data_IF_730497754258
#
_entry.id   IF_730497754258
#
_cell.length_a   1.000
_cell.length_b   1.000
_cell.length_c   1.000
_cell.angle_alpha   90.00
_cell.angle_beta   90.00
_cell.angle_gamma   90.00
#
_symmetry.space_group_name_H-M   'P 1'
#
loop_
_entity.id
_entity.type
_entity.pdbx_description
1 polymer ?
#
# COMPACT_ATOMS: atom_id res chain seq x y z
N UNK A 1 8.00 10.43 -7.20
CA UNK A 1 6.74 10.22 -6.40
C UNK A 1 6.20 11.47 -6.73
N UNK A 2 6.73 12.83 -6.04
CA UNK A 2 6.24 14.17 -6.08
C UNK A 2 5.88 14.28 -7.50
N UNK A 3 6.57 14.25 -8.80
CA UNK A 3 6.42 14.44 -9.90
C UNK A 3 5.36 13.51 -10.51
N UNK A 4 4.85 12.39 -10.12
CA UNK A 4 4.18 11.93 -10.42
C UNK A 4 2.56 12.60 -10.54
N UNK A 5 2.56 12.85 -8.95
CA UNK A 5 1.57 13.16 -8.09
C UNK A 5 1.13 14.69 -9.29
N UNK A 6 2.42 15.85 -9.40
CA UNK A 6 2.16 16.92 -9.76
C UNK A 6 1.87 17.05 -11.40
N UNK A 7 1.60 15.37 -12.25
CA UNK A 7 1.43 15.10 -13.59
C UNK A 7 -0.25 15.08 -13.49
N UNK A 8 -0.36 14.16 -12.24
CA UNK A 8 -1.93 14.21 -12.18
C UNK A 8 -2.39 14.31 -10.72
N UNK A 9 -3.16 14.98 -10.05
CA UNK A 9 -3.42 15.92 -8.40
C UNK A 9 -4.36 14.22 -8.00
N UNK A 10 -5.32 13.58 -8.88
CA UNK A 10 -6.18 12.67 -8.44
C UNK A 10 -5.11 11.42 -8.73
N UNK A 11 -3.76 11.09 -8.98
CA UNK A 11 -2.93 9.91 -8.84
C UNK A 11 -2.50 9.62 -7.11
N UNK A 12 -3.04 8.63 -6.87
CA UNK A 12 -2.37 7.65 -5.72
C UNK A 12 -1.19 6.91 -6.30
N UNK A 13 0.14 7.09 -5.66
CA UNK A 13 1.01 6.77 -5.88
C UNK A 13 1.73 6.20 -4.51
N UNK A 14 1.98 4.51 -5.17
CA UNK A 14 2.98 3.65 -4.04
C UNK A 14 3.99 3.66 -4.91
N UNK A 15 5.27 3.23 -3.47
CA UNK A 15 6.42 2.69 -3.62
C UNK A 15 6.94 1.53 -4.19
N UNK A 16 7.78 0.62 -4.64
CA UNK A 16 8.26 -0.49 -4.47
C UNK A 16 8.26 -0.71 -2.70
N UNK A 17 7.85 -2.08 -2.49
CA UNK A 17 7.80 -2.70 -0.96
C UNK A 17 8.90 -3.46 -0.89
N UNK A 18 10.04 -3.04 -0.28
CA UNK A 18 10.93 -4.17 -0.36
C UNK A 18 11.30 -4.76 1.23
N UNK A 19 11.96 -5.96 1.13
CA UNK A 19 12.00 -6.55 2.22
C UNK A 19 13.16 -6.22 3.42
N UNK A 20 12.88 -5.58 4.68
CA UNK A 20 14.46 -5.38 5.54
C UNK A 20 14.75 -6.48 6.28
N UNK A 21 16.26 -6.72 6.36
CA UNK A 21 16.29 -7.49 7.04
C UNK A 21 16.74 -7.19 8.61
N UNK A 22 16.06 -8.11 9.50
CA UNK A 22 16.02 -7.63 10.62
C UNK A 22 17.08 -7.74 11.74
N UNK A 23 17.97 -8.09 11.40
CA UNK A 23 19.33 -8.38 12.08
C UNK A 23 20.11 -7.43 11.54
N UNK A 24 20.15 -6.75 10.47
CA UNK A 24 21.44 -6.39 9.76
C UNK A 24 20.51 -4.75 9.41
N UNK A 25 19.30 -4.74 9.59
CA UNK A 25 18.62 -3.06 9.47
C UNK A 25 18.70 -3.15 8.03
N UNK A 26 19.52 -3.59 7.06
CA UNK A 26 19.68 -3.45 5.44
C UNK A 26 18.35 -3.55 4.45
N UNK A 27 18.30 -2.89 3.68
CA UNK A 27 16.96 -3.65 2.46
C UNK A 27 17.47 -5.02 1.71
N UNK A 28 16.77 -6.08 1.80
CA UNK A 28 17.36 -7.37 1.31
C UNK A 28 17.68 -7.71 -0.21
N UNK A 29 18.51 -8.02 -0.76
CA UNK A 29 19.44 -7.95 -2.14
C UNK A 29 18.55 -8.53 -2.99
N UNK A 30 17.50 -9.17 -2.62
CA UNK A 30 16.79 -10.16 -3.45
C UNK A 30 15.66 -9.24 -3.71
N UNK A 31 14.76 -8.38 -2.58
CA UNK A 31 13.54 -7.94 -2.98
C UNK A 31 12.99 -7.66 -3.85
N UNK A 32 11.39 -7.99 -3.67
CA UNK A 32 10.61 -7.96 -4.47
C UNK A 32 10.24 -6.75 -5.63
N UNK A 33 10.49 -6.33 -6.37
CA UNK A 33 10.43 -4.78 -6.57
C UNK A 33 9.68 -4.43 -7.54
N UNK A 34 8.93 -5.11 -8.11
CA UNK A 34 7.53 -5.32 -9.14
C UNK A 34 6.32 -5.65 -8.81
N UNK A 35 6.30 -6.38 -7.30
CA UNK A 35 5.08 -6.67 -7.09
C UNK A 35 4.24 -5.80 -6.67
N UNK A 36 3.00 -6.09 -6.84
CA UNK A 36 1.89 -5.10 -6.66
C UNK A 36 0.66 -6.11 -6.32
N UNK A 37 -0.42 -5.37 -5.47
CA UNK A 37 -1.54 -6.20 -4.99
C UNK A 37 -2.65 -6.03 -6.20
N UNK A 38 -3.42 -7.09 -5.77
CA UNK A 38 -5.20 -7.23 -6.88
C UNK A 38 -5.86 -7.74 -5.97
N UNK A 39 -7.08 -7.41 -6.06
CA UNK A 39 -8.13 -8.13 -5.07
C UNK A 39 -8.69 -9.31 -5.30
N UNK A 40 -8.96 -10.40 -4.09
CA UNK A 40 -9.54 -11.91 -4.64
C UNK A 40 -11.05 -11.58 -4.02
N UNK A 41 -11.91 -12.74 -4.57
CA UNK A 41 -13.30 -12.46 -4.81
C UNK A 41 -13.84 -12.50 -3.26
N UNK A 42 -12.86 -13.41 -2.39
CA UNK A 42 -13.32 -13.12 -1.07
C UNK A 42 -12.74 -12.12 -0.41
N UNK A 43 -12.57 -10.93 -0.85
CA UNK A 43 -12.42 -9.56 -0.40
C UNK A 43 -11.16 -9.54 0.36
N UNK A 44 -9.95 -10.26 -0.09
CA UNK A 44 -8.97 -10.15 0.54
C UNK A 44 -7.67 -9.62 -0.96
N UNK A 45 -6.78 -9.28 -0.43
CA UNK A 45 -5.57 -9.27 -1.73
C UNK A 45 -4.20 -9.98 -1.51
N UNK A 46 -3.75 -9.98 -2.93
CA UNK A 46 -3.08 -10.87 -2.75
C UNK A 46 -1.91 -10.24 -3.76
N UNK A 47 -0.57 -10.97 -3.98
CA UNK A 47 0.47 -10.19 -4.68
C UNK A 47 0.43 -11.11 -6.13
N UNK A 48 1.07 -10.18 -6.89
CA UNK A 48 1.72 -10.60 -8.29
C UNK A 48 2.59 -9.63 -8.78
N UNK A 49 3.41 -10.47 -9.53
CA UNK A 49 4.79 -9.53 -10.33
C UNK A 49 4.35 -9.19 -11.67
N UNK A 50 4.17 -7.74 -11.80
CA UNK A 50 4.25 -6.81 -13.15
C UNK A 50 5.14 -5.62 -13.35
N UNK A 51 5.78 -5.54 -14.41
CA UNK A 51 6.55 -4.38 -14.51
C UNK A 51 6.13 -2.90 -14.68
N UNK A 52 4.56 -2.84 -14.91
CA UNK A 52 4.06 -1.86 -15.57
C UNK A 52 3.82 -0.78 -14.69
N UNK A 53 2.99 0.19 -14.58
CA UNK A 53 3.08 1.25 -13.40
C UNK A 53 1.75 1.15 -13.17
N UNK A 54 0.73 0.73 -13.91
CA UNK A 54 -0.29 0.63 -12.93
C UNK A 54 -0.80 -0.16 -12.16
N UNK A 55 -1.17 0.15 -11.26
CA UNK A 55 -1.53 -0.65 -9.42
C UNK A 55 -2.98 -1.17 -9.26
N UNK A 56 -3.50 -2.32 -9.16
CA UNK A 56 -5.01 -2.68 -9.19
C UNK A 56 -5.35 -2.02 -7.78
N UNK A 57 -4.77 -2.43 -6.70
CA UNK A 57 -4.79 -2.57 -5.35
C UNK A 57 -3.63 -2.07 -4.87
N UNK A 58 -3.47 -0.89 -3.62
CA UNK A 58 -2.10 -0.30 -2.99
C UNK A 58 -2.49 -1.38 -1.69
N UNK A 59 -1.48 -1.44 -1.28
CA UNK A 59 -0.91 -2.80 -0.39
C UNK A 59 -1.09 -2.15 1.25
N UNK A 60 -1.62 -0.74 1.24
CA UNK A 60 -2.21 0.08 2.15
C UNK A 60 -1.34 0.74 2.86
N UNK A 61 -0.39 0.75 3.61
CA UNK A 61 0.14 1.73 4.88
C UNK A 61 1.20 2.01 3.77
N UNK A 62 1.38 2.47 2.91
CA UNK A 62 2.85 3.04 1.85
C UNK A 62 2.35 3.72 0.83
N UNK A 63 1.91 4.82 0.82
CA UNK A 63 1.35 5.70 -0.32
C UNK A 63 1.54 7.37 -0.28
N UNK A 64 1.52 7.96 -1.39
CA UNK A 64 1.53 9.50 -1.41
C UNK A 64 0.52 9.50 -2.33
N UNK A 65 -0.82 10.77 -2.29
CA UNK A 65 -1.42 11.65 -2.98
C UNK A 65 -1.54 13.11 -2.54
N UNK A 66 -2.29 13.80 -3.51
CA UNK A 66 -2.37 15.19 -3.00
C UNK A 66 -3.88 15.40 -2.09
N UNK A 67 -3.45 16.46 -1.24
CA UNK A 67 -4.22 16.63 0.01
C UNK A 67 -5.80 16.81 -0.49
N UNK A 68 -5.63 17.78 -1.58
CA UNK A 68 -6.69 17.86 -2.62
C UNK A 68 -7.54 16.32 -2.89
N UNK A 69 -6.86 15.32 -3.67
CA UNK A 69 -7.60 14.31 -3.37
C UNK A 69 -8.13 13.51 -2.42
N UNK A 70 -7.22 13.40 -2.05
CA UNK A 70 -7.83 13.04 -0.23
C UNK A 70 -8.69 13.45 0.38
N UNK A 71 -9.50 15.00 0.25
CA UNK A 71 -10.32 15.37 0.03
C UNK A 71 -11.53 15.33 -0.30
N UNK A 72 -11.03 15.28 -1.48
CA UNK A 72 -12.57 15.25 -3.04
C UNK A 72 -12.84 13.68 -2.76
N UNK A 73 -11.65 12.29 -2.23
CA UNK A 73 -12.57 10.67 -2.25
C UNK A 73 -12.98 10.96 -1.06
N UNK A 74 -13.27 11.91 -0.03
CA UNK A 74 -13.49 11.50 1.46
C UNK A 74 -12.65 10.77 2.63
N UNK A 75 -11.31 10.81 1.80
CA UNK A 75 -10.10 10.26 2.84
C UNK A 75 -10.86 8.79 3.15
N UNK A 76 -10.62 7.87 3.91
CA UNK A 76 -10.69 6.78 4.62
C UNK A 76 -12.25 6.89 5.70
N UNK A 77 -12.50 5.79 5.54
CA UNK A 77 -14.09 5.73 6.05
C UNK A 77 -14.05 5.79 7.61
N UNK A 78 -15.00 6.54 8.66
CA UNK A 78 -14.74 6.83 9.73
C UNK A 78 -15.33 5.45 10.44
N UNK A 79 -15.70 4.55 9.52
CA UNK A 79 -16.79 3.56 10.24
C UNK A 79 -16.15 2.18 10.19
N UNK A 80 -14.99 2.07 9.49
CA UNK A 80 -14.40 1.07 9.24
C UNK A 80 -12.98 1.24 11.24
N UNK A 81 -13.33 -0.25 11.85
CA UNK A 81 -12.35 -0.57 13.18
C UNK A 81 -11.25 -1.44 12.80
N UNK A 82 -10.73 -1.32 13.35
CA UNK A 82 -9.70 -2.30 13.55
C UNK A 82 -8.22 -2.33 12.48
N UNK A 83 -8.18 -3.20 11.83
CA UNK A 83 -6.78 -3.51 10.61
C UNK A 83 -7.37 -4.65 9.74
N UNK A 84 -7.57 -3.97 8.09
CA UNK A 84 -7.62 -4.65 7.05
C UNK A 84 -9.04 -4.00 6.39
N UNK A 85 -8.94 -4.19 5.01
CA UNK A 85 -9.96 -3.62 4.01
C UNK A 85 -9.79 -2.01 3.58
N UNK A 86 -9.09 -0.89 4.51
CA UNK A 86 -9.06 -0.06 4.24
C UNK A 86 -8.37 0.25 2.62
N UNK A 87 -7.17 -0.48 2.46
CA UNK A 87 -6.50 -0.43 1.16
C UNK A 87 -7.34 -1.03 0.18
N UNK A 88 -8.46 -1.70 -0.19
CA UNK A 88 -9.21 -2.31 -0.88
C UNK A 88 -10.31 -0.91 -1.04
N UNK A 89 -10.94 -0.24 -0.35
CA UNK A 89 -11.90 0.69 -0.09
C UNK A 89 -11.06 2.01 -1.08
N UNK A 90 -10.18 2.15 -0.40
CA UNK A 90 -9.13 3.10 -1.37
C UNK A 90 -9.17 2.86 -2.47
N UNK A 91 -8.59 2.27 -2.74
CA UNK A 91 -8.19 1.40 -4.62
C UNK A 91 -9.76 1.80 -5.11
N UNK A 92 -10.86 0.66 -4.79
CA UNK A 92 -11.60 0.58 -5.86
C UNK A 92 -12.41 2.19 -5.91
N UNK A 93 -12.46 2.67 -4.63
CA UNK A 93 -12.84 4.12 -4.75
C UNK A 93 -12.17 5.11 -5.78
N UNK A 94 -10.72 5.15 -5.70
CA UNK A 94 -9.96 5.84 -6.75
C UNK A 94 -10.19 5.46 -8.17
N UNK A 95 -10.49 4.39 -8.59
CA UNK A 95 -10.55 3.62 -9.84
C UNK A 95 -11.76 4.27 -10.37
N UNK A 96 -12.86 4.03 -9.61
CA UNK A 96 -14.51 4.34 -9.59
C UNK A 96 -14.50 5.83 -9.91
N UNK A 97 -13.97 6.34 -8.72
CA UNK A 97 -14.22 8.20 -8.84
C UNK A 97 -13.33 8.82 -9.64
N UNK A 98 -12.73 8.21 -10.89
CA UNK A 98 -11.98 8.86 -12.06
C UNK A 98 -10.61 9.89 -11.50
N UNK A 99 -9.84 8.49 -10.42
CA UNK A 99 -8.43 8.85 -10.47
C UNK A 99 -7.38 7.80 -11.00
N UNK A 100 -6.33 7.25 -10.32
CA UNK A 100 -5.72 6.13 -10.96
C UNK A 100 -4.40 5.74 -9.83
N UNK A 101 -4.34 4.52 -9.41
CA UNK A 101 -2.90 4.73 -8.98
C UNK A 101 -1.78 3.90 -10.15
N UNK A 102 -0.71 4.36 -9.42
CA UNK A 102 0.56 4.09 -9.74
C UNK A 102 1.58 3.67 -9.44
N UNK A 103 2.70 3.12 -9.67
CA UNK A 103 4.34 2.64 -8.64
C UNK A 103 5.11 3.85 -9.16
N UNK A 104 5.77 4.11 -8.17
CA UNK A 104 6.61 5.20 -8.62
C UNK A 104 7.97 4.22 -8.77
N UNK A 105 8.67 4.14 -10.27
CA UNK A 105 9.89 3.18 -10.36
C UNK A 105 11.02 2.95 -10.04
N UNK A 106 11.14 4.45 -9.57
CA UNK A 106 12.42 4.91 -8.66
C UNK A 106 12.34 5.02 -7.10
N UNK A 107 11.22 4.83 -6.53
CA UNK A 107 11.07 4.84 -4.97
C UNK A 107 10.82 3.48 -4.36
N UNK A 108 12.01 3.02 -3.69
CA UNK A 108 11.90 2.15 -2.71
C UNK A 108 11.25 2.59 -1.07
N UNK A 109 10.47 1.53 -0.43
CA UNK A 109 10.95 1.65 0.97
C UNK A 109 10.89 0.07 1.57
N UNK A 110 11.84 0.16 2.25
CA UNK A 110 12.03 -1.55 3.15
C UNK A 110 11.22 -1.21 4.07
N UNK A 111 10.62 -2.50 4.32
CA UNK A 111 9.52 -2.79 5.18
C UNK A 111 9.39 -4.41 5.80
N UNK A 112 9.72 -3.63 7.30
CA UNK A 112 9.86 -5.02 8.30
C UNK A 112 8.41 -6.02 8.26
N UNK A 113 8.93 -7.03 7.64
CA UNK A 113 7.27 -7.95 7.55
C UNK A 113 7.09 -8.77 9.05
N UNK A 114 6.44 -8.96 8.99
CA UNK A 114 5.57 -9.86 10.34
C UNK A 114 6.16 -11.59 10.00
N UNK A 115 7.03 -11.93 10.88
CA UNK A 115 7.48 -13.58 11.01
C UNK A 115 6.75 -14.16 12.30
N UNK A 116 5.91 -15.37 11.76
CA UNK A 116 5.98 -16.22 12.42
C UNK A 116 7.26 -16.19 13.91
N UNK A 117 6.75 -16.47 15.12
CA UNK A 117 7.50 -16.61 16.50
C UNK A 117 8.81 -15.66 16.49
N UNK A 118 8.62 -14.77 15.55
CA UNK A 118 9.42 -13.78 15.63
C UNK A 118 9.03 -12.77 16.53
N UNK A 119 9.22 -12.75 17.85
CA UNK A 119 8.50 -11.47 18.78
C UNK A 119 9.45 -9.91 18.32
N UNK A 120 10.07 -9.85 17.64
CA UNK A 120 11.08 -8.15 17.03
C UNK A 120 9.83 -8.35 16.44
N UNK A 121 9.14 -8.66 15.65
CA UNK A 121 8.02 -8.46 14.36
C UNK A 121 6.73 -8.41 14.89
N UNK A 122 6.66 -8.68 15.74
CA UNK A 122 5.14 -9.00 16.44
C UNK A 122 4.71 -7.62 16.77
N UNK A 123 2.94 -7.47 16.47
CA UNK A 123 1.87 -6.66 16.51
C UNK A 123 1.79 -6.01 18.02
N UNK A 124 2.33 -5.00 18.04
CA UNK A 124 1.88 -4.34 20.08
C UNK A 124 0.44 -3.59 20.13
N UNK A 125 -0.53 -4.16 19.49
CA UNK A 125 -2.14 -3.63 19.24
C UNK A 125 -2.82 -4.29 20.13
N UNK A 126 -3.50 -3.90 21.05
CA UNK A 126 -4.32 -4.43 21.46
C UNK A 126 -5.59 -4.42 20.70
N UNK A 127 -6.43 -5.86 20.36
CA UNK A 127 -7.21 -5.81 19.15
C UNK A 127 -8.90 -4.97 20.45
N UNK A 128 -9.39 -4.04 19.46
CA UNK A 128 -10.87 -3.91 20.03
C UNK A 128 -11.18 -5.07 19.98
N UNK A 129 -11.83 -5.46 21.18
CA UNK A 129 -12.89 -6.59 21.41
C UNK A 129 -14.44 -5.83 21.39
N UNK A 130 -15.23 -5.96 20.71
CA UNK A 130 -16.61 -5.10 20.88
C UNK A 130 -17.35 -6.15 21.82
#
# INVERSE_FOLDING_TARGET
IKELILANPRRMVVPAITDLDIDTWDEAPQSSVNTKCYLTWDADFNWFDDASPDVPVMSGGLLALSREWWQLTGGYDGDMRGWGGENLDQSLRSWLCGGEIQRALTSRVAHMWRVPHDKRTSAHYKALNG
#
